data_IF_356147637410
#
_entry.id   IF_356147637410
#
_cell.length_a   1.000
_cell.length_b   1.000
_cell.length_c   1.000
_cell.angle_alpha   90.00
_cell.angle_beta   90.00
_cell.angle_gamma   90.00
#
_symmetry.space_group_name_H-M   'P 1'
#
loop_
_entity.id
_entity.type
_entity.pdbx_description
1 polymer ?
#
# COMPACT_ATOMS: atom_id res chain seq x y z
N UNK A 1 25.17 -18.91 20.97
CA UNK A 1 24.85 -19.70 19.36
C UNK A 1 24.45 -18.49 18.90
N UNK A 2 24.72 -17.19 18.04
CA UNK A 2 23.75 -16.43 17.74
C UNK A 2 23.69 -16.96 16.37
N UNK A 3 22.03 -16.58 15.38
CA UNK A 3 21.88 -17.11 14.17
C UNK A 3 22.09 -15.22 13.76
N UNK A 4 23.67 -15.05 12.97
CA UNK A 4 23.67 -13.72 12.29
C UNK A 4 23.50 -14.41 11.30
N UNK A 5 21.64 -14.33 10.71
CA UNK A 5 20.75 -13.78 9.63
C UNK A 5 21.34 -12.21 9.03
N UNK A 6 22.12 -12.42 8.25
CA UNK A 6 22.99 -11.57 7.15
C UNK A 6 21.24 -10.76 6.44
N UNK A 7 20.81 -10.42 7.00
CA UNK A 7 19.50 -9.69 6.78
C UNK A 7 19.70 -8.34 6.16
N UNK A 8 19.71 -8.29 4.87
CA UNK A 8 19.81 -7.14 3.86
C UNK A 8 18.91 -6.47 3.93
N UNK A 9 18.71 -5.82 5.39
CA UNK A 9 17.93 -4.65 5.13
C UNK A 9 17.03 -3.85 3.89
N UNK A 10 17.78 -3.59 2.80
CA UNK A 10 17.65 -3.19 1.81
C UNK A 10 16.83 -3.86 1.10
N UNK A 11 17.26 -5.00 0.69
CA UNK A 11 16.68 -6.45 -0.21
C UNK A 11 15.50 -6.60 0.83
N UNK A 12 14.87 -6.43 1.65
CA UNK A 12 14.07 -6.75 2.49
C UNK A 12 12.87 -5.67 1.77
N UNK A 13 13.33 -4.57 2.44
CA UNK A 13 12.38 -3.15 1.85
C UNK A 13 11.58 -2.77 0.54
N UNK A 14 12.49 -3.60 -0.36
CA UNK A 14 12.24 -3.55 -1.63
C UNK A 14 11.47 -4.92 -1.89
N UNK A 15 11.87 -5.75 -1.23
CA UNK A 15 10.42 -7.16 -1.08
C UNK A 15 9.01 -6.76 -0.58
N UNK A 16 9.11 -5.87 0.31
CA UNK A 16 7.97 -5.50 1.30
C UNK A 16 7.50 -4.45 0.07
N UNK A 17 7.76 -3.54 -0.49
CA UNK A 17 7.18 -2.11 -1.33
C UNK A 17 7.10 -3.10 -2.53
N UNK A 18 7.45 -3.95 -2.97
CA UNK A 18 7.04 -4.66 -4.18
C UNK A 18 5.89 -5.38 -3.53
N UNK A 19 5.52 -6.10 -2.88
CA UNK A 19 4.57 -6.69 -1.84
C UNK A 19 3.22 -6.06 -2.02
N UNK A 20 3.86 -4.60 -1.34
CA UNK A 20 2.68 -4.03 -1.32
C UNK A 20 2.12 -3.25 -2.48
N UNK A 21 3.05 -3.09 -3.51
CA UNK A 21 2.63 -2.13 -4.81
C UNK A 21 1.98 -4.00 -5.44
N UNK A 22 2.09 -4.65 -5.32
CA UNK A 22 1.10 -6.12 -6.15
C UNK A 22 0.07 -5.94 -5.52
N UNK A 23 -0.02 -5.65 -4.13
CA UNK A 23 -1.32 -5.60 -3.64
C UNK A 23 -2.18 -4.08 -3.97
N UNK A 24 -1.28 -3.00 -4.10
CA UNK A 24 -2.22 -1.83 -4.76
C UNK A 24 -3.21 -2.39 -5.91
N UNK A 25 -2.17 -2.97 -6.67
CA UNK A 25 -2.55 -3.07 -8.18
C UNK A 25 -3.72 -4.07 -7.90
N UNK A 26 -3.84 -4.81 -7.39
CA UNK A 26 -4.83 -6.13 -7.10
C UNK A 26 -6.44 -4.85 -6.60
N UNK A 27 -6.13 -4.10 -5.64
CA UNK A 27 -7.07 -3.25 -4.76
C UNK A 27 -7.69 -2.43 -5.76
N UNK A 28 -6.78 -1.25 -6.94
CA UNK A 28 -6.70 -0.98 -7.94
C UNK A 28 -7.84 -1.54 -9.13
N UNK A 29 -7.56 -2.49 -9.24
CA UNK A 29 -8.66 -3.22 -10.20
C UNK A 29 -9.44 -4.01 -9.53
N UNK A 30 -9.52 -4.48 -8.82
CA UNK A 30 -10.96 -4.84 -8.10
C UNK A 30 -11.62 -3.06 -7.74
N UNK A 31 -11.37 -2.39 -7.48
CA UNK A 31 -11.94 -0.88 -7.26
C UNK A 31 -12.87 -0.98 -8.66
N UNK A 32 -11.69 -0.69 -9.48
CA UNK A 32 -12.64 -0.32 -10.87
C UNK A 32 -13.78 -1.53 -11.40
N UNK A 33 -13.68 -3.29 -10.98
CA UNK A 33 -14.42 -4.07 -11.34
C UNK A 33 -15.37 -3.57 -10.43
N UNK A 34 -15.31 -2.89 -9.13
CA UNK A 34 -16.75 -2.54 -8.46
C UNK A 34 -17.21 -1.61 -8.70
N UNK A 35 -16.43 -0.59 -9.72
CA UNK A 35 -17.34 1.13 -10.43
C UNK A 35 -17.75 0.35 -11.43
N UNK A 36 -17.42 0.00 -12.14
CA UNK A 36 -18.28 -0.63 -13.16
C UNK A 36 -19.47 -1.68 -13.12
N UNK A 37 -19.19 -2.60 -12.24
CA UNK A 37 -20.52 -3.40 -11.85
C UNK A 37 -21.48 -2.67 -11.01
N UNK A 38 -21.32 -1.47 -10.26
CA UNK A 38 -22.23 -0.43 -9.55
C UNK A 38 -22.65 0.56 -10.42
N UNK A 39 -22.53 1.24 -12.01
CA UNK A 39 -22.60 2.05 -12.65
C UNK A 39 -23.36 0.97 -13.84
N UNK A 40 -23.13 0.15 -14.33
CA UNK A 40 -23.38 -1.10 -15.28
C UNK A 40 -24.65 -1.79 -14.66
N UNK A 41 -25.13 -1.55 -13.97
CA UNK A 41 -26.13 -2.95 -13.09
C UNK A 41 -27.49 -3.30 -14.32
N UNK A 42 -27.69 -4.18 -14.49
CA UNK A 42 -28.99 -4.86 -15.20
C UNK A 42 -29.73 -4.91 -13.97
N UNK A 43 -30.97 -4.63 -14.69
CA UNK A 43 -32.02 -4.48 -14.39
C UNK A 43 -32.79 -5.65 -13.96
N UNK A 44 -32.18 -6.76 -13.91
CA UNK A 44 -32.97 -8.08 -13.35
C UNK A 44 -31.94 -8.52 -12.20
N UNK A 45 -30.98 -7.24 -12.11
CA UNK A 45 -29.80 -8.31 -10.60
C UNK A 45 -30.51 -8.56 -9.38
N UNK A 46 -30.22 -9.48 -8.94
CA UNK A 46 -30.91 -10.16 -7.79
C UNK A 46 -30.27 -9.34 -6.32
N UNK A 47 -29.19 -9.03 -6.58
CA UNK A 47 -28.10 -8.16 -5.52
C UNK A 47 -28.80 -6.74 -4.73
N UNK A 48 -29.70 -5.83 -6.08
CA UNK A 48 -29.95 -5.28 -5.64
C UNK A 48 -30.82 -4.06 -6.39
N UNK A 49 -31.81 -5.20 -7.13
CA UNK A 49 -33.27 -4.97 -7.84
C UNK A 49 -32.68 -4.26 -8.89
N UNK A 50 -31.45 -4.25 -9.76
CA UNK A 50 -31.01 -3.49 -10.60
C UNK A 50 -30.94 -2.05 -10.37
N UNK A 51 -31.06 -1.55 -9.22
CA UNK A 51 -31.22 0.30 -8.66
C UNK A 51 -29.36 -0.12 -8.50
N UNK A 52 -29.25 1.30 -9.25
CA UNK A 52 -27.46 1.54 -9.34
C UNK A 52 -27.32 2.61 -7.93
N UNK A 53 -26.00 2.39 -7.20
CA UNK A 53 -26.02 2.82 -5.73
C UNK A 53 -24.29 2.81 -6.44
N UNK A 54 -23.86 3.93 -4.94
CA UNK A 54 -22.77 4.97 -4.80
C UNK A 54 -21.94 4.30 -3.56
N UNK A 55 -21.09 3.57 -3.70
CA UNK A 55 -20.42 3.07 -2.69
C UNK A 55 -18.89 3.89 -2.81
N UNK A 56 -18.80 4.99 -1.08
CA UNK A 56 -18.39 6.07 -0.88
C UNK A 56 -16.80 5.64 -0.74
N UNK A 57 -16.51 4.57 -0.01
CA UNK A 57 -15.39 3.93 0.37
C UNK A 57 -14.24 3.07 -1.11
N UNK A 58 -15.70 3.17 -2.08
CA UNK A 58 -14.77 2.67 -3.45
C UNK A 58 -13.33 3.90 -4.11
N UNK A 59 -14.01 4.97 -4.09
CA UNK A 59 -13.02 5.81 -4.80
C UNK A 59 -11.94 6.37 -3.61
N UNK A 60 -12.24 6.12 -2.27
CA UNK A 60 -11.12 6.09 -1.53
C UNK A 60 -9.85 5.54 -1.35
N UNK A 61 -10.56 3.75 -1.59
CA UNK A 61 -9.30 3.10 -1.77
C UNK A 61 -8.71 3.54 -3.14
N UNK A 62 -9.95 3.35 -4.56
CA UNK A 62 -9.20 3.83 -5.86
C UNK A 62 -7.60 5.29 -6.16
N UNK A 63 -8.74 5.96 -4.99
CA UNK A 63 -7.54 7.14 -4.80
C UNK A 63 -6.18 6.59 -4.22
N UNK A 64 -6.27 5.83 -2.91
CA UNK A 64 -4.95 5.57 -2.13
C UNK A 64 -3.90 4.45 -2.96
N UNK A 65 -4.85 3.75 -3.92
CA UNK A 65 -4.27 2.57 -4.77
C UNK A 65 -3.56 3.40 -5.95
N UNK A 66 -3.98 4.27 -6.10
CA UNK A 66 -3.76 5.49 -7.61
C UNK A 66 -2.29 5.98 -6.94
N UNK A 67 -2.34 6.46 -5.36
CA UNK A 67 -1.24 7.16 -5.06
C UNK A 67 -0.28 6.02 -4.26
N UNK A 68 -0.42 4.72 -3.57
CA UNK A 68 0.52 4.12 -3.49
C UNK A 68 1.39 3.26 -4.53
N UNK A 69 0.69 2.98 -5.71
CA UNK A 69 1.52 2.61 -6.46
C UNK A 69 2.72 3.36 -7.24
N UNK A 70 2.38 4.77 -7.82
CA UNK A 70 3.81 5.37 -7.75
C UNK A 70 5.05 5.22 -6.70
N UNK A 71 4.55 5.83 -5.77
CA UNK A 71 5.07 5.99 -4.63
C UNK A 71 5.95 4.68 -4.35
N UNK A 72 5.36 3.43 -4.20
CA UNK A 72 6.15 1.70 -4.12
C UNK A 72 7.07 2.12 -5.18
N UNK A 73 6.78 2.26 -6.50
CA UNK A 73 7.95 2.13 -7.91
C UNK A 73 8.66 3.29 -7.41
N UNK A 74 8.81 4.04 -6.73
CA UNK A 74 9.66 5.41 -6.47
C UNK A 74 10.44 5.23 -5.52
N UNK A 75 9.87 4.35 -4.22
CA UNK A 75 10.58 3.89 -3.28
C UNK A 75 11.60 2.60 -3.60
N UNK A 76 11.21 1.80 -4.03
CA UNK A 76 12.00 0.47 -4.99
C UNK A 76 13.22 1.20 -5.96
N UNK A 77 12.79 2.41 -7.40
CA UNK A 77 14.10 2.67 -7.57
C UNK A 77 14.80 3.66 -6.89
N UNK A 78 14.65 4.25 -6.03
CA UNK A 78 15.37 4.89 -5.24
C UNK A 78 16.27 4.16 -4.45
N UNK A 79 16.27 3.21 -3.81
CA UNK A 79 16.65 2.08 -2.69
C UNK A 79 17.55 1.28 -3.86
N UNK A 80 17.14 0.90 -4.90
CA UNK A 80 17.82 0.48 -6.16
C UNK A 80 18.87 1.01 -6.77
N UNK A 81 18.79 1.91 -7.58
CA UNK A 81 19.53 2.76 -8.03
C UNK A 81 20.38 4.26 -7.30
N UNK A 82 20.26 3.94 -5.77
CA UNK A 82 20.73 4.82 -5.04
C UNK A 82 20.61 6.03 -5.85
N UNK A 83 19.17 6.48 -5.88
CA UNK A 83 18.95 7.43 -6.41
C UNK A 83 18.74 9.09 -5.26
N UNK A 84 19.58 9.92 -5.18
CA UNK A 84 19.58 10.94 -4.17
C UNK A 84 18.87 11.73 -4.72
N UNK A 85 17.61 12.55 -4.52
CA UNK A 85 16.69 13.43 -4.99
C UNK A 85 16.37 14.52 -3.58
N UNK A 86 17.39 15.75 -4.04
CA UNK A 86 17.25 17.28 -3.10
C UNK A 86 16.02 17.38 -2.19
N UNK A 87 14.64 16.45 -2.56
CA UNK A 87 13.49 16.45 -1.71
C UNK A 87 12.75 15.24 -1.13
N UNK A 88 13.18 14.36 -1.44
CA UNK A 88 12.57 13.01 -0.93
C UNK A 88 14.11 12.28 -0.66
N UNK A 89 15.34 12.36 0.10
CA UNK A 89 16.42 11.29 -0.12
C UNK A 89 16.68 10.77 1.48
N UNK A 90 15.78 10.93 2.47
CA UNK A 90 16.08 11.02 3.74
C UNK A 90 14.56 9.93 4.54
N UNK A 91 15.14 9.23 4.94
CA UNK A 91 14.57 8.58 6.44
C UNK A 91 13.17 9.24 6.94
N UNK A 92 13.44 10.44 7.05
CA UNK A 92 12.44 11.07 7.37
C UNK A 92 10.99 11.01 6.53
N UNK A 93 11.47 11.84 5.24
CA UNK A 93 10.64 11.41 4.11
C UNK A 93 9.74 10.55 3.89
N UNK A 94 10.86 9.29 3.63
CA UNK A 94 10.10 7.93 3.95
C UNK A 94 9.02 7.67 5.09
N UNK A 95 9.53 8.15 6.17
CA UNK A 95 8.49 7.61 7.14
C UNK A 95 7.42 8.58 7.59
N UNK A 96 7.24 9.66 6.61
CA UNK A 96 5.89 10.86 6.26
C UNK A 96 5.45 10.35 5.51
N UNK A 97 5.66 9.91 4.39
CA UNK A 97 5.27 9.56 3.15
C UNK A 97 4.33 7.87 3.40
N UNK A 98 5.13 7.08 4.17
CA UNK A 98 4.80 5.73 4.65
C UNK A 98 3.61 6.02 5.69
N UNK A 99 3.80 7.27 6.79
CA UNK A 99 2.45 7.53 7.55
C UNK A 99 1.29 7.76 7.23
N UNK A 100 1.31 8.45 5.87
CA UNK A 100 0.34 9.47 5.64
C UNK A 100 -0.63 8.52 4.34
N UNK A 101 0.17 7.81 3.78
CA UNK A 101 -0.63 6.56 3.06
C UNK A 101 -1.28 4.99 4.28
N UNK A 102 -0.52 5.23 5.08
CA UNK A 102 -0.83 4.21 5.69
C UNK A 102 -2.08 4.66 6.35
N UNK A 103 -2.48 5.96 6.99
CA UNK A 103 -3.58 6.48 7.62
C UNK A 103 -4.86 6.16 6.62
N UNK A 104 -4.83 6.70 5.21
CA UNK A 104 -5.70 6.53 4.30
C UNK A 104 -6.02 5.02 3.83
N UNK A 105 -4.63 4.14 4.48
CA UNK A 105 -5.13 2.71 3.81
C UNK A 105 -6.24 2.07 4.99
N UNK A 106 -5.53 2.66 6.32
CA UNK A 106 -5.91 1.95 7.37
C UNK A 106 -7.83 2.62 8.06
N UNK A 107 -8.20 3.88 7.15
CA UNK A 107 -9.34 4.21 6.97
C UNK A 107 -10.39 3.74 5.93
N UNK A 108 -9.61 3.47 4.87
CA UNK A 108 -10.36 3.24 3.98
C UNK A 108 -10.65 1.39 3.83
N UNK A 109 -9.95 0.69 4.62
CA UNK A 109 -9.73 -0.60 5.02
C UNK A 109 -10.77 -1.22 6.33
N UNK A 110 -10.48 -0.37 7.08
CA UNK A 110 -11.59 -0.11 8.60
C UNK A 110 -13.14 0.16 7.73
N UNK A 111 -13.80 1.28 6.79
CA UNK A 111 -14.91 1.45 6.46
C UNK A 111 -15.17 0.15 5.77
N UNK A 112 -14.26 -0.02 4.73
CA UNK A 112 -14.73 -1.26 3.82
C UNK A 112 -14.88 -2.41 4.69
N UNK A 113 -14.54 -2.70 6.08
CA UNK A 113 -14.80 -3.97 6.67
C UNK A 113 -16.40 -3.68 7.75
N UNK A 114 -16.41 -2.52 7.56
CA UNK A 114 -17.68 -2.31 8.38
C UNK A 114 -19.32 -2.31 8.02
N UNK A 115 -18.69 -2.17 6.45
CA UNK A 115 -19.48 -2.01 4.98
C UNK A 115 -20.17 -3.69 5.17
N UNK A 116 -19.26 -4.15 4.95
CA UNK A 116 -18.94 -5.70 4.09
C UNK A 116 -18.82 -6.87 5.15
N UNK A 117 -18.87 -6.67 6.50
CA UNK A 117 -18.30 -7.77 6.88
C UNK A 117 -18.90 -9.08 6.54
N UNK A 118 -20.01 -9.22 6.52
CA UNK A 118 -20.66 -10.58 6.33
C UNK A 118 -20.72 -11.23 5.20
N UNK A 119 -19.86 -11.30 4.39
CA UNK A 119 -19.93 -11.61 2.63
C UNK A 119 -20.31 -13.12 2.21
N UNK A 120 -20.54 -13.89 3.37
CA UNK A 120 -20.11 -15.37 3.15
C UNK A 120 -21.41 -15.81 2.71
N UNK A 121 -22.52 -15.69 2.86
CA UNK A 121 -23.87 -15.54 2.37
C UNK A 121 -24.06 -15.61 0.92
N UNK A 122 -23.27 -14.76 0.18
CA UNK A 122 -23.45 -14.41 -1.22
C UNK A 122 -22.53 -14.96 -1.81
N UNK A 123 -21.51 -15.69 -1.55
CA UNK A 123 -20.11 -16.30 -2.32
C UNK A 123 -20.54 -17.01 -3.42
N UNK A 124 -21.79 -17.34 -3.86
CA UNK A 124 -22.32 -17.97 -4.92
C UNK A 124 -22.15 -16.46 -6.30
N UNK A 125 -22.54 -15.54 -5.78
CA UNK A 125 -22.80 -14.06 -6.91
C UNK A 125 -21.22 -13.90 -7.04
N UNK A 126 -20.44 -13.65 -7.96
CA UNK A 126 -19.35 -13.07 -8.63
C UNK A 126 -19.12 -11.78 -8.04
N UNK A 127 -20.10 -10.67 -8.22
CA UNK A 127 -19.82 -9.37 -7.13
C UNK A 127 -19.50 -9.77 -5.76
N UNK A 128 -19.82 -10.62 -5.01
CA UNK A 128 -19.43 -10.45 -3.18
C UNK A 128 -17.71 -10.92 -3.81
N UNK A 129 -17.49 -12.01 -4.07
CA UNK A 129 -16.20 -12.93 -4.69
C UNK A 129 -14.83 -11.41 -4.53
N UNK A 130 -15.52 -10.87 -5.70
CA UNK A 130 -14.67 -9.59 -5.86
C UNK A 130 -14.63 -8.48 -4.37
N UNK A 131 -15.61 -8.63 -3.74
CA UNK A 131 -15.32 -7.57 -2.69
C UNK A 131 -14.71 -8.75 -1.58
N UNK A 132 -14.60 -9.98 -1.26
CA UNK A 132 -14.14 -10.47 -0.43
C UNK A 132 -12.99 -10.44 -0.70
N UNK A 133 -12.20 -10.83 -2.42
CA UNK A 133 -11.02 -10.13 -2.50
C UNK A 133 -10.48 -8.72 -2.31
N UNK A 134 -10.86 -7.84 -2.47
CA UNK A 134 -10.76 -6.74 -2.41
C UNK A 134 -10.90 -6.53 -0.46
N UNK A 135 -11.18 -6.52 0.34
CA UNK A 135 -11.04 -6.37 1.33
C UNK A 135 -9.58 -7.18 2.31
N UNK A 136 -9.66 -8.27 1.77
CA UNK A 136 -8.50 -9.41 2.01
C UNK A 136 -7.20 -9.07 0.95
N UNK A 137 -7.22 -8.14 0.14
CA UNK A 137 -6.02 -7.25 -0.39
C UNK A 137 -6.15 -6.43 0.27
N UNK A 138 -6.54 -4.99 1.01
CA UNK A 138 -6.85 -4.27 2.04
C UNK A 138 -6.56 -4.77 2.88
N UNK A 139 -6.45 -5.80 3.69
CA UNK A 139 -5.70 -5.64 5.03
C UNK A 139 -4.33 -6.52 4.76
N UNK A 140 -4.34 -7.13 3.85
CA UNK A 140 -2.69 -7.74 3.25
C UNK A 140 -2.09 -6.52 3.10
N UNK A 141 -2.39 -4.99 2.43
CA UNK A 141 -1.95 -4.01 1.77
C UNK A 141 -1.34 -3.07 3.04
N UNK A 142 -2.56 -2.97 4.15
CA UNK A 142 -2.17 -2.27 5.13
C UNK A 142 -1.12 -3.03 6.36
N UNK A 143 -0.88 -4.68 6.67
CA UNK A 143 -0.10 -5.61 7.06
C UNK A 143 1.29 -5.04 6.30
N UNK A 144 1.29 -4.74 4.83
CA UNK A 144 2.67 -4.82 4.24
C UNK A 144 2.95 -3.29 4.68
N UNK A 145 2.04 -2.33 4.86
CA UNK A 145 2.61 -1.04 4.95
C UNK A 145 2.98 -0.45 6.41
N UNK A 146 2.60 -1.60 7.51
CA UNK A 146 2.70 -1.42 8.73
C UNK A 146 4.15 -1.73 8.99
N UNK A 147 4.73 -2.86 8.52
CA UNK A 147 6.12 -3.57 8.21
C UNK A 147 7.14 -2.75 8.13
N UNK A 148 6.56 -2.22 6.36
CA UNK A 148 7.78 -1.00 6.23
C UNK A 148 7.75 0.04 7.11
N UNK A 149 6.13 0.87 7.49
CA UNK A 149 6.98 1.62 8.37
C UNK A 149 7.22 1.45 9.97
N UNK A 150 6.85 0.17 10.38
CA UNK A 150 7.64 -0.45 11.58
C UNK A 150 9.27 -0.57 11.51
N UNK A 151 9.76 -1.19 10.45
CA UNK A 151 11.21 -1.66 10.32
C UNK A 151 11.58 0.14 9.33
N UNK A 152 11.10 0.94 9.33
CA UNK A 152 11.61 1.83 9.31
C UNK A 152 12.15 3.34 9.91
N UNK A 153 10.82 3.15 11.13
CA UNK A 153 11.08 3.66 12.43
C UNK A 153 11.93 3.03 12.94
N UNK A 154 11.94 1.69 13.34
CA UNK A 154 12.53 1.16 13.86
C UNK A 154 14.61 1.32 13.98
N UNK A 155 14.64 1.18 12.06
CA UNK A 155 16.04 1.96 11.85
C UNK A 155 16.27 2.98 11.92
N UNK A 156 15.48 4.01 11.65
CA UNK A 156 15.88 5.58 11.97
C UNK A 156 16.26 5.49 13.75
N UNK A 157 15.46 5.14 14.67
CA UNK A 157 15.23 5.23 16.15
C UNK A 157 17.08 4.34 16.90
N UNK A 158 17.00 3.35 16.12
CA UNK A 158 17.94 2.54 16.48
C UNK A 158 19.31 3.26 16.34
N UNK A 159 20.11 4.07 15.17
CA UNK A 159 20.78 4.41 14.30
C UNK A 159 20.94 6.01 14.51
N UNK A 160 19.73 6.51 14.85
CA UNK A 160 19.45 8.22 15.34
C UNK A 160 19.50 8.96 13.65
N UNK A 161 19.09 7.76 12.71
CA UNK A 161 19.83 8.01 11.04
C UNK A 161 18.67 9.04 10.58
N UNK A 162 17.43 10.11 10.72
CA UNK A 162 16.12 10.67 10.75
C UNK A 162 16.73 11.33 9.55
N UNK A 163 17.61 11.80 9.28
CA UNK A 163 18.55 12.63 8.24
C UNK A 163 19.20 12.31 7.28
N UNK A 164 20.03 10.99 7.31
CA UNK A 164 20.60 10.28 6.54
C UNK A 164 19.67 9.46 5.21
N UNK A 165 20.38 9.62 4.46
CA UNK A 165 20.21 8.85 3.27
C UNK A 165 19.32 8.10 3.48
N UNK A 166 18.67 7.87 2.47
CA UNK A 166 17.52 6.87 2.48
C UNK A 166 18.39 5.20 2.07
N UNK A 167 19.35 5.26 1.10
CA UNK A 167 19.92 3.84 0.81
C UNK A 167 20.88 3.49 2.19
N UNK A 168 20.84 4.11 3.46
CA UNK A 168 21.80 3.24 4.04
C UNK A 168 23.30 3.18 3.76
N UNK A 169 24.05 3.45 2.47
CA UNK A 169 25.68 3.78 2.54
C UNK A 169 25.86 4.99 2.31
N UNK A 170 26.66 5.82 2.95
CA UNK A 170 27.99 6.29 3.00
C UNK A 170 28.70 6.38 2.08
N UNK A 171 28.68 7.42 1.39
CA UNK A 171 29.73 7.50 0.06
C UNK A 171 30.73 8.36 0.40
N UNK A 172 31.36 9.09 0.72
CA UNK A 172 32.22 10.43 1.26
C UNK A 172 32.80 11.18 -0.20
N UNK A 173 32.56 10.50 -1.09
CA UNK A 173 33.02 10.57 -2.51
C UNK A 173 32.02 10.82 -3.22
N UNK A 174 30.81 11.09 -3.13
CA UNK A 174 29.36 11.41 -3.70
C UNK A 174 28.76 12.55 -3.20
N UNK A 175 29.07 13.02 -2.34
CA UNK A 175 28.24 14.51 -1.73
C UNK A 175 28.89 16.14 -1.95
N UNK A 176 28.96 15.56 -3.66
CA UNK A 176 28.88 17.07 -4.03
C UNK A 176 27.53 17.42 -4.75
N UNK A 177 26.95 17.86 -3.48
CA UNK A 177 25.48 18.85 -4.12
C UNK A 177 26.05 20.17 -5.15
N UNK A 178 25.44 19.28 -6.27
CA UNK A 178 25.36 20.11 -7.10
C UNK A 178 23.77 21.22 -6.80
#
# INVERSE_FOLDING_TARGET
MGIQFKFDLPVLRIGLYAAFAVCSFFVFVFCCARLNYTTTLSRDDSLNNGRSFHDPVIPELLFTSLIAMPWAGFMIYSIHKRYENRYLSKFRDEIIGLAVIWLFWMVGTGIATSMWGSLGWCQHINACRILTALVAFCWLGWLALTALLGIALLFAIANNAFLEPLHGKWDPRQTIYA
#
